data_IF_315991229891
#
_entry.id   IF_315991229891
#
_cell.length_a   1.000
_cell.length_b   1.000
_cell.length_c   1.000
_cell.angle_alpha   90.00
_cell.angle_beta   90.00
_cell.angle_gamma   90.00
#
_symmetry.space_group_name_H-M   'P 1'
#
loop_
_entity.id
_entity.type
_entity.pdbx_description
1 polymer ?
#
# COMPACT_ATOMS: atom_id res chain seq x y z
N UNK A 1 -2.45 19.15 -22.46
CA UNK A 1 -1.89 18.55 -21.35
C UNK A 1 -2.50 18.16 -20.27
N UNK A 2 -2.09 16.62 -20.18
CA UNK A 2 -2.85 15.17 -19.27
C UNK A 2 -2.32 15.90 -18.17
N UNK A 3 -3.50 15.30 -17.12
CA UNK A 3 -3.56 15.56 -15.62
C UNK A 3 -3.21 14.50 -15.23
N UNK A 4 -2.23 13.45 -14.62
CA UNK A 4 -2.26 12.24 -14.57
C UNK A 4 -2.27 12.49 -13.04
N UNK A 5 -3.17 11.83 -12.29
CA UNK A 5 -3.75 11.73 -10.88
C UNK A 5 -3.26 10.67 -10.05
N UNK A 6 -1.93 10.62 -10.34
CA UNK A 6 -1.28 8.85 -9.65
C UNK A 6 -2.09 8.53 -7.86
N UNK A 7 -3.04 7.74 -7.95
CA UNK A 7 -3.83 7.42 -6.70
C UNK A 7 -2.67 6.25 -6.13
N UNK A 8 -1.75 6.08 -6.49
CA UNK A 8 -0.77 4.55 -5.89
C UNK A 8 0.51 5.37 -5.44
N UNK A 9 1.02 5.27 -4.33
CA UNK A 9 2.36 5.44 -3.54
C UNK A 9 3.22 4.42 -4.09
N UNK A 10 2.71 3.35 -4.82
CA UNK A 10 4.05 2.05 -5.37
C UNK A 10 3.86 2.26 -7.05
N UNK A 11 5.35 2.77 -6.92
CA UNK A 11 5.74 3.62 -8.29
C UNK A 11 5.67 2.05 -9.66
N UNK A 12 5.40 0.89 -9.63
CA UNK A 12 5.04 -0.19 -10.31
C UNK A 12 3.29 -0.55 -9.93
N UNK A 13 2.67 -0.01 -9.61
CA UNK A 13 1.38 0.01 -9.85
C UNK A 13 0.67 0.86 -9.58
N UNK A 14 0.35 1.56 -11.17
CA UNK A 14 -0.44 2.72 -11.94
C UNK A 14 -1.62 2.16 -11.97
N UNK A 15 -2.60 2.97 -11.73
CA UNK A 15 -4.14 2.59 -12.03
C UNK A 15 -3.98 3.83 -12.94
N UNK A 16 -4.20 3.71 -14.21
CA UNK A 16 -4.55 5.17 -14.80
C UNK A 16 -5.86 5.39 -15.80
N UNK A 17 -6.62 6.22 -15.20
CA UNK A 17 -7.65 6.53 -15.18
C UNK A 17 -7.64 7.30 -16.31
N UNK A 18 -8.14 6.78 -17.73
CA UNK A 18 -8.33 7.31 -18.31
C UNK A 18 -9.36 8.02 -19.16
N UNK A 19 -9.86 8.69 -18.11
CA UNK A 19 -11.45 9.16 -18.52
C UNK A 19 -11.28 10.07 -18.92
N UNK A 20 -10.41 11.02 -18.97
CA UNK A 20 -10.42 12.34 -19.60
C UNK A 20 -8.99 12.54 -21.26
N UNK A 21 -8.94 11.21 -21.75
CA UNK A 21 -7.83 11.87 -22.79
C UNK A 21 -8.80 11.87 -24.00
N UNK A 22 -8.87 12.84 -24.92
CA UNK A 22 -9.46 13.06 -26.01
C UNK A 22 -9.29 11.89 -27.11
N UNK A 23 -10.32 11.12 -27.06
CA UNK A 23 -10.36 10.30 -28.33
C UNK A 23 -9.32 10.03 -29.55
N UNK A 24 -8.18 10.02 -29.11
CA UNK A 24 -7.35 9.25 -30.59
C UNK A 24 -6.57 7.70 -29.83
N UNK A 25 -6.49 6.82 -30.44
CA UNK A 25 -6.17 5.27 -30.71
C UNK A 25 -4.65 5.75 -29.88
N UNK A 26 -3.68 6.56 -30.76
CA UNK A 26 -2.14 6.76 -30.79
C UNK A 26 -2.21 7.57 -29.48
N UNK A 27 -2.91 7.83 -28.48
CA UNK A 27 -2.60 8.37 -27.28
C UNK A 27 -2.98 7.27 -25.93
N UNK A 28 -3.30 6.44 -26.28
CA UNK A 28 -3.42 4.64 -25.87
C UNK A 28 -2.20 4.21 -26.03
N UNK A 29 -1.56 4.00 -27.55
CA UNK A 29 -0.42 3.28 -27.98
C UNK A 29 0.75 4.12 -27.14
N UNK A 30 1.14 5.58 -27.13
CA UNK A 30 2.29 6.16 -26.32
C UNK A 30 2.63 5.80 -24.90
N UNK A 31 0.88 6.00 -24.27
CA UNK A 31 1.21 5.32 -22.75
C UNK A 31 1.42 3.61 -22.65
N UNK A 32 1.15 2.77 -23.75
CA UNK A 32 1.57 1.33 -23.66
C UNK A 32 2.95 1.20 -24.11
N UNK A 33 3.35 2.06 -24.73
CA UNK A 33 5.09 1.99 -25.18
C UNK A 33 5.75 2.47 -24.09
N UNK A 34 4.95 3.51 -23.07
CA UNK A 34 6.06 4.25 -22.01
C UNK A 34 6.24 2.82 -20.57
N UNK A 35 5.23 2.09 -20.75
CA UNK A 35 5.02 0.86 -19.94
C UNK A 35 6.30 -0.30 -20.02
N UNK A 36 7.05 -0.55 -19.20
CA UNK A 36 8.27 -1.52 -19.60
C UNK A 36 6.79 -2.85 -19.57
N UNK A 37 7.71 -3.70 -20.67
CA UNK A 37 7.48 -4.88 -20.96
C UNK A 37 7.39 -6.07 -19.45
N UNK A 38 7.38 -5.69 -18.54
CA UNK A 38 7.95 -6.62 -17.15
C UNK A 38 6.94 -5.64 -16.48
N UNK A 39 6.40 -5.15 -16.33
CA UNK A 39 5.55 -4.55 -15.90
C UNK A 39 4.15 -5.58 -15.82
N UNK A 40 2.98 -5.29 -15.03
CA UNK A 40 1.50 -6.09 -14.88
C UNK A 40 1.03 -5.00 -15.69
N UNK A 41 0.18 -5.06 -16.76
CA UNK A 41 -1.00 -4.10 -17.08
C UNK A 41 -2.03 -4.79 -17.66
N UNK A 42 -3.69 -4.33 -17.30
CA UNK A 42 -4.87 -5.02 -17.17
C UNK A 42 -5.70 -3.58 -17.43
N UNK A 43 -6.36 -2.99 -18.65
CA UNK A 43 -7.20 -2.06 -19.15
C UNK A 43 -8.37 -2.99 -19.27
N UNK A 44 -9.35 -2.36 -18.78
CA UNK A 44 -10.71 -2.71 -18.54
C UNK A 44 -11.38 -0.85 -19.29
N UNK A 45 -12.33 -0.96 -20.35
CA UNK A 45 -12.78 -0.18 -21.25
C UNK A 45 -14.09 -0.27 -21.80
N UNK A 46 -14.55 -0.02 -22.08
CA UNK A 46 -16.02 -0.23 -22.88
C UNK A 46 -15.33 0.43 -24.75
N UNK A 47 -15.04 -0.07 -25.31
CA UNK A 47 -14.65 -0.08 -26.68
C UNK A 47 -15.40 -0.07 -27.82
N UNK A 48 -16.74 0.12 -27.27
CA UNK A 48 -17.94 0.00 -28.44
C UNK A 48 -18.03 -1.18 -29.45
N UNK A 49 -16.70 -1.97 -29.31
CA UNK A 49 -16.50 -2.80 -30.75
C UNK A 49 -17.33 -4.44 -29.94
N UNK A 50 -17.47 -4.87 -31.11
CA UNK A 50 -17.98 -6.20 -30.81
C UNK A 50 -16.62 -6.89 -31.44
N UNK A 51 -16.13 -7.72 -30.81
CA UNK A 51 -14.60 -8.79 -31.06
C UNK A 51 -15.32 -10.01 -31.66
N UNK A 52 -15.89 -10.64 -31.67
CA UNK A 52 -16.77 -11.69 -32.18
C UNK A 52 -16.72 -13.24 -31.46
N UNK A 53 -17.45 -13.98 -31.72
CA UNK A 53 -17.26 -15.34 -31.71
C UNK A 53 -15.77 -15.80 -32.61
N UNK A 54 -15.29 -17.62 -31.59
CA UNK A 54 -14.25 -17.74 -32.64
C UNK A 54 -13.00 -16.86 -32.82
N UNK A 55 -11.70 -17.71 -32.85
CA UNK A 55 -10.58 -17.28 -32.75
C UNK A 55 -9.55 -17.20 -33.87
N UNK A 56 -10.51 -18.02 -35.11
CA UNK A 56 -9.72 -18.18 -36.26
C UNK A 56 -8.74 -16.92 -36.88
N UNK A 57 -7.13 -16.97 -36.96
CA UNK A 57 -6.97 -15.91 -37.36
C UNK A 57 -6.35 -14.98 -35.85
N UNK A 58 -6.80 -15.28 -35.07
CA UNK A 58 -6.47 -14.23 -33.82
C UNK A 58 -6.01 -15.16 -32.79
N UNK A 59 -5.76 -16.48 -32.78
CA UNK A 59 -5.87 -17.02 -31.53
C UNK A 59 -5.15 -16.66 -30.61
N UNK A 60 -3.69 -16.18 -30.74
CA UNK A 60 -2.64 -15.18 -29.76
C UNK A 60 -3.66 -14.31 -29.14
N UNK A 61 -4.83 -13.73 -29.36
CA UNK A 61 -4.95 -12.69 -28.44
C UNK A 61 -6.59 -12.96 -28.34
N UNK A 62 -6.84 -13.48 -28.57
CA UNK A 62 -8.24 -13.86 -28.32
C UNK A 62 -9.12 -15.28 -28.09
N UNK A 63 -10.12 -15.51 -27.06
CA UNK A 63 -10.53 -17.51 -27.39
C UNK A 63 -11.17 -17.07 -27.80
N UNK A 64 -11.85 -18.67 -28.27
CA UNK A 64 -12.98 -18.53 -28.57
C UNK A 64 -14.84 -18.19 -28.06
N UNK A 65 -14.55 -17.90 -26.83
CA UNK A 65 -15.99 -17.59 -26.24
C UNK A 65 -16.44 -16.16 -26.70
N UNK A 66 -16.06 -15.43 -27.48
CA UNK A 66 -16.74 -14.15 -27.97
C UNK A 66 -18.23 -14.28 -28.13
N UNK A 67 -18.80 -13.01 -28.33
CA UNK A 67 -20.39 -12.87 -28.31
C UNK A 67 -20.34 -12.54 -30.07
N UNK A 68 -21.77 -12.77 -30.67
CA UNK A 68 -21.82 -11.97 -32.14
C UNK A 68 -21.20 -12.69 -33.27
N UNK A 69 -21.26 -11.62 -34.10
CA UNK A 69 -20.26 -11.59 -35.29
C UNK A 69 -18.83 -10.62 -35.09
N UNK A 70 -18.24 -10.50 -35.79
CA UNK A 70 -16.99 -9.41 -35.47
C UNK A 70 -17.42 -8.21 -36.31
N UNK A 71 -17.66 -6.86 -35.79
CA UNK A 71 -17.61 -5.58 -36.62
C UNK A 71 -16.18 -5.09 -36.73
N UNK A 72 -16.34 -3.93 -37.09
CA UNK A 72 -14.88 -2.84 -37.62
C UNK A 72 -14.61 -2.42 -36.78
N UNK A 73 -14.98 -1.96 -35.06
CA UNK A 73 -14.75 -1.41 -34.34
C UNK A 73 -14.09 -2.75 -33.42
N UNK A 74 -15.05 -3.97 -33.53
CA UNK A 74 -13.76 -5.22 -32.82
C UNK A 74 -12.97 -5.51 -33.47
N UNK A 75 -12.23 -4.94 -34.85
CA UNK A 75 -11.28 -5.64 -35.66
C UNK A 75 -10.03 -4.79 -35.02
N UNK A 76 -10.85 -3.41 -34.80
CA UNK A 76 -9.76 -2.48 -34.20
C UNK A 76 -8.96 -2.93 -32.91
N UNK A 77 -9.74 -3.23 -31.86
CA UNK A 77 -9.59 -4.11 -30.91
C UNK A 77 -8.91 -5.10 -30.83
N UNK A 78 -8.73 -6.14 -31.79
CA UNK A 78 -7.92 -6.89 -32.01
C UNK A 78 -6.91 -6.85 -32.53
N UNK A 79 -6.84 -5.78 -33.86
CA UNK A 79 -5.59 -5.42 -34.12
C UNK A 79 -4.80 -4.88 -32.85
N UNK A 80 -5.22 -3.50 -32.05
CA UNK A 80 -4.48 -2.73 -30.98
C UNK A 80 -4.00 -4.37 -29.90
N UNK A 81 -4.59 -5.31 -29.91
CA UNK A 81 -4.30 -6.61 -28.74
C UNK A 81 -3.49 -7.00 -29.47
N UNK A 82 -3.09 -7.20 -30.69
CA UNK A 82 -2.18 -7.65 -31.69
C UNK A 82 -1.03 -7.09 -31.36
N UNK A 83 -0.91 -5.51 -31.78
CA UNK A 83 -0.07 -4.63 -31.60
C UNK A 83 0.85 -4.31 -30.43
N UNK A 84 0.23 -4.55 -29.18
CA UNK A 84 0.50 -4.24 -27.56
C UNK A 84 0.90 -5.27 -26.98
N UNK A 85 0.61 -6.97 -27.69
CA UNK A 85 1.19 -7.99 -26.96
C UNK A 85 -0.31 -8.48 -26.30
N UNK A 86 -1.10 -8.43 -26.29
CA UNK A 86 -2.53 -7.94 -25.25
C UNK A 86 -3.35 -9.42 -25.59
N UNK A 87 -4.60 -9.77 -24.71
CA UNK A 87 -5.08 -10.58 -24.85
C UNK A 87 -6.78 -10.03 -24.18
N UNK A 88 -7.50 -10.44 -25.06
CA UNK A 88 -8.70 -10.56 -24.69
C UNK A 88 -9.29 -11.00 -23.50
N UNK A 89 -9.05 -10.94 -22.34
CA UNK A 89 -9.43 -11.84 -21.44
C UNK A 89 -10.82 -12.33 -21.48
N UNK A 90 -12.24 -11.22 -21.52
CA UNK A 90 -13.33 -12.15 -22.06
C UNK A 90 -13.94 -13.24 -22.67
N UNK A 91 -12.89 -13.77 -23.61
CA UNK A 91 -13.44 -14.01 -24.65
C UNK A 91 -12.37 -16.13 -24.35
N UNK A 92 -11.77 -15.86 -23.68
CA UNK A 92 -10.77 -16.95 -23.13
C UNK A 92 -12.02 -18.03 -22.07
N UNK A 93 -13.02 -17.45 -21.56
CA UNK A 93 -13.76 -18.79 -20.81
C UNK A 93 -14.60 -18.89 -21.25
N UNK A 94 -15.45 -20.17 -20.80
CA UNK A 94 -16.67 -20.46 -21.34
C UNK A 94 -18.20 -20.39 -20.36
N UNK A 95 -18.05 -19.23 -20.05
CA UNK A 95 -19.13 -18.54 -19.46
C UNK A 95 -20.78 -18.81 -20.32
N UNK A 96 -21.94 -18.65 -19.75
CA UNK A 96 -23.48 -18.32 -20.19
C UNK A 96 -23.64 -17.42 -21.03
N UNK A 97 -24.14 -17.10 -22.12
CA UNK A 97 -24.01 -16.20 -22.98
C UNK A 97 -24.54 -14.93 -21.87
N UNK A 98 -25.56 -15.35 -21.02
CA UNK A 98 -26.04 -13.83 -20.35
C UNK A 98 -24.92 -13.19 -19.35
N UNK A 99 -23.88 -14.19 -18.92
CA UNK A 99 -22.94 -13.83 -18.30
C UNK A 99 -21.66 -13.13 -19.47
N UNK A 100 -21.84 -13.44 -20.48
CA UNK A 100 -21.10 -12.79 -21.40
C UNK A 100 -21.25 -11.03 -22.38
N UNK A 101 -22.42 -11.19 -22.10
CA UNK A 101 -23.07 -9.78 -22.19
C UNK A 101 -23.33 -8.62 -21.57
N UNK A 102 -22.54 -7.70 -21.97
CA UNK A 102 -21.87 -6.24 -21.08
C UNK A 102 -23.15 -5.45 -20.85
N UNK A 103 -23.37 -4.93 -22.10
CA UNK A 103 -24.39 -4.39 -22.52
C UNK A 103 -26.08 -4.77 -23.11
N UNK A 104 -27.38 -4.22 -22.31
CA UNK A 104 -28.70 -4.61 -22.48
C UNK A 104 -29.28 -3.12 -22.91
N UNK A 105 -29.80 -3.36 -23.71
CA UNK A 105 -30.86 -2.27 -23.98
C UNK A 105 -32.51 -2.32 -24.88
N UNK A 106 -33.64 -2.58 -24.56
CA UNK A 106 -34.69 -2.81 -25.55
C UNK A 106 -34.60 -4.09 -26.52
N UNK A 107 -34.49 -4.90 -25.36
CA UNK A 107 -33.87 -6.58 -26.35
C UNK A 107 -32.66 -6.58 -26.98
N UNK A 108 -32.08 -5.90 -27.06
CA UNK A 108 -30.63 -6.00 -27.99
C UNK A 108 -29.60 -6.62 -26.65
N UNK A 109 -28.65 -7.41 -27.17
CA UNK A 109 -27.28 -7.76 -26.06
C UNK A 109 -26.23 -7.53 -27.04
N UNK A 110 -25.18 -7.02 -26.21
CA UNK A 110 -23.95 -6.83 -26.80
C UNK A 110 -23.13 -7.05 -25.88
N UNK A 111 -21.80 -7.14 -26.07
CA UNK A 111 -20.51 -7.01 -25.39
C UNK A 111 -19.97 -6.33 -26.27
N UNK A 112 -19.68 -5.05 -24.94
CA UNK A 112 -18.80 -3.60 -25.84
C UNK A 112 -17.55 -3.37 -24.61
N UNK A 113 -17.80 -3.45 -23.12
CA UNK A 113 -16.57 -3.46 -22.32
C UNK A 113 -15.83 -4.89 -21.71
N UNK A 114 -14.44 -4.70 -22.36
CA UNK A 114 -13.62 -5.81 -22.48
C UNK A 114 -12.26 -5.35 -21.30
N UNK A 115 -11.77 -6.38 -20.99
CA UNK A 115 -11.01 -6.51 -19.58
C UNK A 115 -9.77 -7.48 -20.86
N UNK A 116 -8.50 -6.08 -21.23
CA UNK A 116 -7.51 -6.75 -21.98
C UNK A 116 -6.26 -6.90 -20.71
N UNK A 117 -5.73 -7.87 -21.02
CA UNK A 117 -4.20 -8.11 -20.06
C UNK A 117 -3.09 -8.23 -20.96
N UNK A 118 -1.81 -8.20 -20.28
CA UNK A 118 -0.37 -8.67 -21.32
C UNK A 118 -0.88 -10.41 -21.24
N UNK A 119 -0.57 -10.50 -22.12
CA UNK A 119 -0.73 -12.22 -22.46
C UNK A 119 0.22 -12.82 -21.75
N UNK A 120 2.02 -12.38 -21.20
CA UNK A 120 2.45 -13.01 -20.60
C UNK A 120 1.85 -13.09 -19.11
N UNK A 121 1.00 -12.13 -18.33
CA UNK A 121 0.07 -12.57 -17.53
C UNK A 121 -1.13 -13.04 -17.82
N UNK A 122 -2.00 -14.26 -18.59
CA UNK A 122 -2.92 -14.29 -19.00
C UNK A 122 -2.87 -15.70 -17.76
N UNK A 123 -2.09 -16.23 -17.42
CA UNK A 123 -2.04 -17.26 -16.26
C UNK A 123 -1.90 -17.16 -15.08
N UNK A 124 -2.10 -15.54 -14.88
CA UNK A 124 -2.58 -15.20 -13.47
C UNK A 124 -3.81 -15.07 -13.28
N UNK A 125 -4.43 -14.69 -14.38
CA UNK A 125 -6.26 -14.65 -14.99
C UNK A 125 -6.67 -15.79 -14.54
N UNK A 126 -7.40 -16.53 -13.29
CA UNK A 126 -8.26 -17.51 -12.92
C UNK A 126 -9.90 -17.57 -13.26
N UNK A 127 -10.48 -15.84 -13.50
CA UNK A 127 -11.93 -16.03 -13.90
C UNK A 127 -12.53 -14.74 -14.19
N UNK A 128 -13.16 -14.53 -15.49
CA UNK A 128 -13.50 -13.20 -16.20
C UNK A 128 -15.17 -13.38 -16.40
N UNK A 129 -15.92 -12.87 -15.55
CA UNK A 129 -17.37 -13.11 -15.91
C UNK A 129 -18.17 -11.41 -15.74
N UNK A 130 -19.43 -11.01 -16.21
CA UNK A 130 -20.05 -10.07 -16.10
C UNK A 130 -21.55 -10.56 -15.05
N UNK A 131 -21.49 -9.92 -13.97
CA UNK A 131 -22.68 -9.87 -13.16
C UNK A 131 -23.68 -9.51 -13.32
N UNK A 132 -24.74 -10.47 -13.82
CA UNK A 132 -26.33 -9.90 -14.63
C UNK A 132 -27.23 -9.62 -13.09
N UNK A 133 -26.81 -9.85 -12.09
CA UNK A 133 -28.00 -9.70 -10.65
C UNK A 133 -28.06 -8.46 -10.21
N UNK A 134 -26.89 -7.76 -9.97
CA UNK A 134 -26.87 -6.26 -9.36
C UNK A 134 -26.51 -5.25 -10.82
N UNK A 135 -27.20 -4.59 -10.32
CA UNK A 135 -27.25 -3.37 -11.52
C UNK A 135 -27.35 -2.00 -10.83
N UNK A 136 -26.36 -1.86 -11.33
CA UNK A 136 -25.64 -0.33 -10.80
C UNK A 136 -25.57 0.58 -12.14
N UNK A 137 -25.96 -0.21 -13.20
CA UNK A 137 -26.93 0.63 -13.97
C UNK A 137 -27.83 -0.03 -14.85
N UNK A 138 -28.48 1.12 -16.02
CA UNK A 138 -29.86 0.11 -16.02
C UNK A 138 -29.48 -0.34 -17.68
N UNK A 139 -28.09 -0.13 -18.03
CA UNK A 139 -27.74 -0.85 -19.33
C UNK A 139 -26.40 -1.74 -19.26
N UNK A 140 -25.44 -1.01 -18.78
CA UNK A 140 -23.90 -1.46 -18.59
C UNK A 140 -24.24 -2.58 -17.24
N UNK A 141 -23.47 -3.40 -17.51
CA UNK A 141 -23.47 -4.51 -16.50
C UNK A 141 -22.16 -4.50 -16.02
N UNK A 142 -21.21 -5.25 -14.41
CA UNK A 142 -20.06 -5.34 -14.44
C UNK A 142 -19.70 -6.37 -14.72
N UNK A 143 -18.09 -6.07 -15.26
CA UNK A 143 -17.24 -6.74 -16.05
C UNK A 143 -16.31 -7.65 -14.49
N UNK A 144 -16.25 -8.67 -14.16
CA UNK A 144 -15.41 -8.55 -13.21
C UNK A 144 -14.49 -9.65 -13.67
N UNK A 145 -13.18 -9.54 -13.62
CA UNK A 145 -12.10 -10.27 -13.48
C UNK A 145 -11.28 -10.50 -12.28
N UNK A 146 -10.87 -12.28 -11.88
CA UNK A 146 -10.42 -12.56 -11.10
C UNK A 146 -8.92 -12.57 -11.39
N UNK A 147 -8.28 -12.19 -11.05
CA UNK A 147 -6.96 -12.19 -10.99
C UNK A 147 -5.80 -12.84 -9.68
N UNK A 148 -5.20 -13.42 -9.53
CA UNK A 148 -4.09 -14.12 -8.59
C UNK A 148 -3.25 -13.44 -8.58
N UNK A 149 -2.41 -12.47 -7.73
CA UNK A 149 -0.92 -11.98 -7.60
C UNK A 149 -0.17 -12.52 -6.87
N UNK A 150 1.16 -13.47 -7.33
CA UNK A 150 2.06 -13.96 -6.44
C UNK A 150 3.31 -12.51 -5.89
N UNK A 151 2.54 -12.16 -4.89
CA UNK A 151 3.27 -10.88 -4.57
C UNK A 151 4.66 -11.16 -3.67
N UNK A 152 5.87 -11.45 -4.23
CA UNK A 152 6.73 -11.97 -3.30
C UNK A 152 7.24 -10.27 -2.77
N UNK A 153 6.84 -10.45 -1.34
CA UNK A 153 7.10 -9.64 -0.25
C UNK A 153 8.79 -8.59 -0.55
N UNK A 154 8.52 -7.88 -1.09
CA UNK A 154 9.88 -7.50 -0.99
C UNK A 154 10.59 -6.97 -0.15
N UNK A 155 11.61 -7.60 0.86
CA UNK A 155 12.65 -7.52 1.67
C UNK A 155 12.59 -6.02 1.84
N UNK A 156 11.43 -5.01 2.64
CA UNK A 156 12.44 -3.71 2.41
C UNK A 156 13.98 -3.25 2.94
N UNK A 157 14.79 -3.14 1.82
CA UNK A 157 16.18 -2.98 2.09
C UNK A 157 15.97 -2.02 3.57
N UNK A 158 16.76 -2.76 4.39
CA UNK A 158 17.00 -2.22 6.14
C UNK A 158 17.43 -1.00 5.38
N UNK A 159 16.95 0.25 5.29
CA UNK A 159 17.19 2.21 5.32
C UNK A 159 18.43 1.76 6.64
N UNK A 160 19.91 1.41 6.32
CA UNK A 160 20.77 1.61 7.04
C UNK A 160 20.71 2.70 7.77
N UNK A 161 20.05 3.28 8.91
CA UNK A 161 19.96 4.64 9.28
C UNK A 161 21.14 4.48 10.42
N UNK A 162 22.11 5.68 10.28
CA UNK A 162 23.47 5.43 10.43
C UNK A 162 23.52 5.76 12.11
N UNK A 163 24.53 4.91 12.48
CA UNK A 163 24.78 4.59 13.99
C UNK A 163 24.90 5.89 14.80
N UNK A 164 24.65 6.76 15.49
CA UNK A 164 24.01 7.42 16.25
C UNK A 164 24.52 7.27 17.71
N UNK A 165 25.67 7.86 18.17
CA UNK A 165 26.27 7.89 19.25
C UNK A 165 25.19 8.87 20.32
N UNK A 166 25.19 7.95 21.36
CA UNK A 166 24.37 7.86 22.57
C UNK A 166 25.05 9.31 23.50
N UNK A 167 24.86 10.33 22.96
CA UNK A 167 25.48 11.39 23.89
C UNK A 167 23.99 11.63 25.13
N UNK A 168 22.86 11.33 24.72
CA UNK A 168 21.76 11.34 26.37
C UNK A 168 22.44 10.60 27.56
N UNK A 169 23.76 9.76 27.38
CA UNK A 169 24.06 9.23 28.44
C UNK A 169 24.95 10.16 29.34
N UNK A 170 24.97 11.29 28.39
CA UNK A 170 26.07 12.22 29.57
C UNK A 170 25.17 12.64 30.47
N UNK A 171 23.73 12.91 30.29
CA UNK A 171 23.20 12.94 31.56
C UNK A 171 23.36 12.20 32.83
N UNK A 172 23.98 11.33 33.18
CA UNK A 172 24.73 10.65 34.54
C UNK A 172 26.04 10.76 34.56
N UNK A 173 26.21 11.24 35.64
CA UNK A 173 27.15 11.92 36.13
C UNK A 173 28.30 10.97 36.07
N UNK A 174 28.25 9.82 36.52
CA UNK A 174 29.39 8.37 36.16
C UNK A 174 29.84 8.33 34.44
N UNK A 175 28.97 8.38 33.58
CA UNK A 175 29.34 8.55 32.16
C UNK A 175 29.81 9.80 31.93
N UNK A 176 29.56 11.12 32.50
CA UNK A 176 30.18 12.21 31.84
C UNK A 176 31.59 12.04 32.45
N UNK A 177 31.94 12.01 34.04
CA UNK A 177 33.27 11.41 34.29
C UNK A 177 33.70 10.92 33.56
N UNK A 178 34.09 9.25 32.93
CA UNK A 178 34.53 8.42 32.64
C UNK A 178 34.94 9.19 30.98
N UNK A 179 33.81 9.77 30.63
CA UNK A 179 34.08 10.13 28.74
C UNK A 179 35.09 11.98 29.37
N UNK A 180 34.71 12.34 30.20
CA UNK A 180 36.00 13.71 30.33
C UNK A 180 37.33 12.49 30.49
N UNK A 181 37.49 11.60 31.37
CA UNK A 181 39.25 11.11 31.80
C UNK A 181 39.51 10.84 30.27
N UNK A 182 38.66 10.03 29.50
CA UNK A 182 38.95 9.38 28.36
C UNK A 182 39.66 10.05 27.09
N UNK A 183 38.59 11.50 27.45
CA UNK A 183 39.02 12.42 26.29
C UNK A 183 40.10 13.29 26.50
N UNK A 184 40.65 13.48 28.00
CA UNK A 184 42.21 13.93 28.75
C UNK A 184 42.92 13.16 27.96
N UNK A 185 42.82 11.68 28.56
CA UNK A 185 43.89 10.86 27.91
C UNK A 185 43.86 10.31 25.92
N UNK A 186 42.75 10.64 25.83
CA UNK A 186 43.03 10.53 23.90
C UNK A 186 43.67 12.03 23.68
N UNK A 187 43.34 12.95 24.07
CA UNK A 187 43.94 14.68 23.42
C UNK A 187 45.99 14.88 24.45
N UNK A 188 45.87 13.75 25.38
CA UNK A 188 47.39 13.56 25.54
C UNK A 188 47.82 14.99 26.27
N UNK A 189 46.51 15.05 27.21
CA UNK A 189 47.06 15.95 28.65
C UNK A 189 47.18 17.46 27.98
N UNK A 190 47.03 17.70 26.71
CA UNK A 190 47.67 19.35 25.68
C UNK A 190 46.23 19.92 26.29
N UNK A 191 47.15 21.51 27.08
CA UNK A 191 46.58 22.32 27.73
C UNK A 191 45.69 23.07 26.38
N UNK A 192 46.27 23.06 25.09
CA UNK A 192 46.07 23.90 23.75
C UNK A 192 45.30 22.48 23.07
N UNK A 193 43.91 22.68 22.58
CA UNK A 193 43.45 22.06 22.00
C UNK A 193 43.72 22.41 20.18
N UNK A 194 44.64 21.63 19.17
CA UNK A 194 45.21 21.85 17.73
C UNK A 194 44.07 22.83 17.20
N UNK A 195 44.37 23.77 16.58
CA UNK A 195 44.18 24.61 15.86
C UNK A 195 43.00 24.00 14.38
N UNK A 196 43.33 22.56 14.65
CA UNK A 196 42.60 22.06 13.84
C UNK A 196 41.58 21.27 14.17
N UNK A 197 39.93 22.51 13.78
CA UNK A 197 39.00 21.88 14.35
C UNK A 197 38.28 20.29 14.15
N UNK A 198 39.07 19.67 12.77
CA UNK A 198 38.21 18.11 12.20
C UNK A 198 38.95 17.44 12.91
N UNK A 199 40.43 17.05 13.62
CA UNK A 199 40.99 16.33 13.81
C UNK A 199 40.38 16.18 15.58
N UNK A 200 40.20 17.51 16.19
CA UNK A 200 39.66 17.42 17.48
C UNK A 200 38.20 16.92 17.30
N UNK A 201 37.38 17.16 16.43
CA UNK A 201 35.97 16.59 16.71
C UNK A 201 35.63 15.30 15.94
N UNK A 202 37.21 14.87 15.65
CA UNK A 202 36.89 13.27 15.51
C UNK A 202 37.50 12.60 16.42
N UNK A 203 38.33 12.89 17.10
CA UNK A 203 38.45 12.37 18.68
C UNK A 203 37.35 12.37 19.70
N UNK A 204 36.92 13.70 19.98
CA UNK A 204 35.70 13.85 20.57
C UNK A 204 34.35 13.11 20.03
N UNK A 205 34.48 12.36 18.50
CA UNK A 205 33.14 11.80 18.33
C UNK A 205 33.70 10.03 18.20
N UNK A 206 35.14 10.01 18.24
CA UNK A 206 35.22 8.68 18.45
C UNK A 206 35.45 8.18 20.05
N UNK A 207 36.02 8.98 20.76
CA UNK A 207 35.93 8.65 22.14
C UNK A 207 34.20 8.52 22.63
N UNK A 208 33.38 9.04 21.81
CA UNK A 208 32.09 9.34 22.41
C UNK A 208 31.78 7.65 21.96
N UNK A 209 31.51 7.53 20.84
CA UNK A 209 31.19 6.08 20.28
C UNK A 209 32.14 4.86 21.27
N UNK A 210 33.04 5.63 21.79
CA UNK A 210 33.74 4.25 22.82
C UNK A 210 33.19 4.11 23.65
N UNK A 211 33.22 5.27 24.58
CA UNK A 211 32.37 5.42 25.94
C UNK A 211 30.83 4.95 26.37
N UNK A 212 29.98 6.42 25.73
CA UNK A 212 28.71 6.12 25.27
C UNK A 212 28.35 4.90 24.37
N UNK A 213 28.75 4.37 23.49
CA UNK A 213 28.41 3.26 23.01
C UNK A 213 27.76 4.08 21.47
N UNK A 214 26.98 3.06 20.24
CA UNK A 214 26.26 3.65 19.24
C UNK A 214 25.20 2.86 19.42
N UNK A 215 24.21 3.75 19.03
CA UNK A 215 22.68 2.99 19.05
C UNK A 215 22.63 1.83 17.73
N UNK A 216 21.59 1.02 17.97
CA UNK A 216 21.53 -0.16 17.08
C UNK A 216 20.92 0.18 16.08
N UNK A 217 20.65 1.54 15.41
CA UNK A 217 20.35 1.95 13.96
C UNK A 217 18.61 1.70 14.21
N UNK A 218 17.81 0.93 15.03
CA UNK A 218 16.65 0.37 15.04
C UNK A 218 15.98 1.95 15.51
N UNK A 219 15.58 2.51 14.68
CA UNK A 219 14.61 3.68 15.39
C UNK A 219 13.64 2.72 16.07
N UNK A 220 13.02 2.05 17.18
CA UNK A 220 11.86 1.56 17.59
C UNK A 220 11.38 2.86 17.26
N UNK A 221 10.72 2.42 15.97
CA UNK A 221 8.87 3.51 15.94
C UNK A 221 8.57 3.19 17.43
N UNK A 222 8.19 4.30 17.98
CA UNK A 222 7.26 4.31 19.03
C UNK A 222 6.10 3.71 18.68
N UNK A 223 6.13 2.77 18.62
CA UNK A 223 4.66 2.01 18.01
C UNK A 223 3.70 2.80 19.28
N UNK A 224 2.62 3.23 18.93
CA UNK A 224 1.86 3.91 19.73
C UNK A 224 1.52 3.48 21.07
N UNK A 225 2.24 2.97 21.97
CA UNK A 225 2.26 2.60 23.66
C UNK A 225 2.39 4.03 23.97
N UNK A 226 1.88 5.24 23.64
CA UNK A 226 1.81 6.63 24.52
C UNK A 226 0.65 6.69 24.93
N UNK A 227 -0.42 5.64 24.78
CA UNK A 227 -1.56 5.97 24.97
C UNK A 227 -2.08 4.30 25.78
N UNK A 228 -1.09 3.68 26.25
CA UNK A 228 -1.50 1.91 26.48
C UNK A 228 -1.29 2.33 28.03
N UNK A 229 -2.19 1.40 28.43
CA UNK A 229 -2.83 1.48 30.19
C UNK A 229 -2.61 -0.57 30.47
N UNK A 230 -2.51 -0.35 32.17
CA UNK A 230 -3.23 -1.66 32.11
C UNK A 230 -5.18 -2.18 31.96
N UNK A 231 -5.85 -1.24 32.06
CA UNK A 231 -7.32 -1.21 31.65
C UNK A 231 -7.20 -1.60 30.23
N UNK A 232 -6.86 -1.12 28.99
CA UNK A 232 -6.79 -1.53 27.63
C UNK A 232 -6.36 -2.89 27.61
N UNK A 233 -4.89 -3.13 28.44
CA UNK A 233 -4.57 -4.23 28.18
C UNK A 233 -5.64 -5.73 28.79
N UNK A 234 -5.89 -5.44 29.87
CA UNK A 234 -6.77 -6.48 30.87
C UNK A 234 -7.88 -6.17 29.86
N UNK A 235 -9.25 -5.30 29.33
CA UNK A 235 -9.98 -5.39 28.35
C UNK A 235 -9.76 -6.18 26.94
N UNK A 236 -8.66 -6.07 26.43
CA UNK A 236 -8.38 -6.78 25.32
C UNK A 236 -7.93 -8.35 25.45
N UNK A 237 -7.22 -8.68 26.91
CA UNK A 237 -7.26 -10.22 27.29
C UNK A 237 -8.41 -10.19 27.24
N UNK A 238 -9.65 -9.64 27.77
CA UNK A 238 -11.39 -10.62 27.81
C UNK A 238 -11.88 -10.80 27.17
N UNK A 239 -11.67 -9.87 25.78
CA UNK A 239 -12.30 -9.85 24.52
C UNK A 239 -11.17 -11.38 23.97
N UNK A 240 -9.70 -11.44 24.17
CA UNK A 240 -9.62 -12.69 23.33
C UNK A 240 -10.21 -13.98 24.11
N UNK A 241 -10.27 -13.70 25.06
CA UNK A 241 -10.98 -15.36 26.12
C UNK A 241 -12.22 -15.35 25.56
N UNK A 242 -13.12 -14.06 25.53
CA UNK A 242 -14.74 -14.59 24.99
C UNK A 242 -14.82 -14.98 23.20
N UNK A 243 -13.77 -14.55 22.59
CA UNK A 243 -13.38 -14.84 21.46
C UNK A 243 -13.27 -16.48 20.89
N UNK A 244 -12.01 -16.48 22.08
CA UNK A 244 -11.50 -18.12 22.37
C UNK A 244 -13.39 -19.36 22.86
N UNK A 245 -13.93 -18.80 23.59
CA UNK A 245 -14.99 -19.55 24.08
C UNK A 245 -16.16 -19.49 23.20
N UNK A 246 -16.46 -18.74 22.15
CA UNK A 246 -17.34 -18.32 20.93
C UNK A 246 -16.68 -19.31 19.93
N UNK A 247 -15.07 -19.75 19.51
CA UNK A 247 -14.98 -20.16 18.45
C UNK A 247 -15.19 -21.74 18.86
N UNK A 248 -15.35 -21.87 20.35
CA UNK A 248 -15.73 -23.45 20.69
C UNK A 248 -17.24 -23.55 20.76
N UNK A 249 -18.13 -23.12 21.23
CA UNK A 249 -19.31 -23.78 21.25
C UNK A 249 -20.12 -22.94 20.00
N UNK A 250 -19.40 -21.56 18.91
CA UNK A 250 -20.63 -21.10 18.64
C UNK A 250 -22.03 -20.61 19.03
N UNK A 251 -22.42 -20.98 19.92
CA UNK A 251 -23.71 -20.26 20.38
C UNK A 251 -23.61 -18.65 20.20
N UNK A 252 -25.17 -18.04 19.91
CA UNK A 252 -25.68 -16.62 19.94
C UNK A 252 -25.11 -16.03 21.19
N UNK A 253 -25.03 -16.72 22.00
CA UNK A 253 -24.93 -15.70 23.70
C UNK A 253 -23.46 -15.80 23.73
N UNK A 254 -22.39 -16.82 23.09
CA UNK A 254 -20.99 -16.39 23.59
C UNK A 254 -20.33 -15.40 22.08
N UNK A 255 -21.49 -15.03 20.73
CA UNK A 255 -21.32 -14.16 20.13
C UNK A 255 -21.53 -12.47 20.33
N UNK A 256 -22.71 -12.65 21.73
CA UNK A 256 -23.18 -11.27 21.89
C UNK A 256 -22.13 -11.08 22.47
N UNK A 257 -21.92 -11.65 23.82
CA UNK A 257 -20.49 -11.51 24.88
C UNK A 257 -19.29 -10.70 24.05
N UNK A 258 -18.77 -11.73 23.40
CA UNK A 258 -17.90 -11.45 22.38
C UNK A 258 -18.17 -9.57 21.38
N UNK A 259 -18.68 -9.27 20.88
CA UNK A 259 -19.73 -8.32 20.56
C UNK A 259 -19.51 -7.04 21.61
N UNK A 260 -20.05 -7.33 22.68
CA UNK A 260 -20.26 -6.60 23.89
C UNK A 260 -18.53 -6.13 24.21
N UNK A 261 -17.80 -7.25 24.33
CA UNK A 261 -16.55 -7.12 24.96
C UNK A 261 -15.23 -6.15 23.75
N UNK A 262 -16.11 -6.50 22.41
CA UNK A 262 -15.03 -5.33 21.58
C UNK A 262 -15.46 -4.03 21.63
N UNK A 263 -16.87 -3.67 21.93
CA UNK A 263 -17.55 -2.48 21.88
C UNK A 263 -16.78 -1.90 23.19
N UNK A 264 -16.69 -2.49 24.30
CA UNK A 264 -15.69 -2.18 25.54
C UNK A 264 -14.55 -1.98 24.97
N UNK A 265 -14.05 -2.63 24.83
CA UNK A 265 -12.24 -2.50 24.45
C UNK A 265 -12.36 -1.49 23.39
N UNK A 266 -12.92 -0.41 22.46
CA UNK A 266 -13.12 0.33 21.51
C UNK A 266 -13.20 2.04 22.32
N UNK A 267 -14.03 1.02 23.26
CA UNK A 267 -14.03 2.36 24.45
C UNK A 267 -13.33 3.05 25.31
N UNK A 268 -12.68 1.93 25.68
CA UNK A 268 -11.13 2.08 26.70
C UNK A 268 -10.07 2.57 26.03
N UNK A 269 -9.43 1.75 24.89
CA UNK A 269 -9.14 2.48 23.79
C UNK A 269 -9.18 4.05 23.37
N UNK A 270 -10.14 4.89 23.11
CA UNK A 270 -10.28 5.68 23.19
C UNK A 270 -10.50 6.62 24.48
N UNK A 271 -10.84 6.76 25.21
CA UNK A 271 -10.71 6.66 26.54
C UNK A 271 -9.08 7.29 27.01
N UNK A 272 -8.67 6.09 27.00
CA UNK A 272 -6.78 5.98 27.22
C UNK A 272 -6.18 6.74 26.29
N UNK A 273 -6.66 7.00 25.06
CA UNK A 273 -6.03 8.06 23.74
C UNK A 273 -6.69 9.72 24.41
N UNK A 274 -7.70 9.92 24.29
CA UNK A 274 -8.10 10.78 25.11
C UNK A 274 -7.60 11.43 26.65
N UNK A 275 -7.04 10.76 27.46
CA UNK A 275 -6.35 11.39 28.17
C UNK A 275 -5.28 11.42 28.09
N UNK A 276 -4.27 10.88 27.07
CA UNK A 276 -3.51 10.79 26.78
C UNK A 276 -3.10 12.14 26.03
N UNK A 277 -3.89 12.39 25.31
CA UNK A 277 -3.80 13.97 24.61
C UNK A 277 -3.91 14.76 25.57
N UNK A 278 -5.17 14.85 26.76
CA UNK A 278 -5.64 15.81 27.50
C UNK A 278 -3.94 16.30 28.31
N UNK A 279 -3.43 14.93 28.70
CA UNK A 279 -2.02 15.04 29.13
C UNK A 279 -0.83 15.84 28.59
N UNK A 280 -1.15 15.56 27.42
CA UNK A 280 -0.44 16.29 26.16
C UNK A 280 -0.62 17.14 25.98
N UNK A 281 -1.49 18.22 25.76
CA UNK A 281 -2.06 19.50 25.86
C UNK A 281 -1.38 20.09 27.37
N UNK A 282 -2.31 19.76 28.34
CA UNK A 282 -1.54 19.95 29.85
C UNK A 282 0.04 20.21 29.28
N UNK A 283 0.66 19.83 29.09
CA UNK A 283 1.95 19.84 29.34
C UNK A 283 2.56 20.83 28.63
N UNK A 284 1.88 20.67 27.03
CA UNK A 284 2.29 21.85 26.20
C UNK A 284 2.15 23.44 26.25
N UNK A 285 1.30 23.53 27.28
CA UNK A 285 0.54 25.00 27.88
C UNK A 285 1.61 25.51 28.97
N UNK A 286 2.70 24.68 29.41
CA UNK A 286 3.92 25.16 30.43
C UNK A 286 5.01 25.44 29.16
N UNK A 287 5.56 26.38 29.87
CA UNK A 287 7.01 26.85 28.99
C UNK A 287 7.95 26.58 28.55
N UNK A 288 7.66 24.61 29.23
CA UNK A 288 8.66 23.89 28.46
C UNK A 288 8.33 23.41 27.83
N UNK A 289 7.03 22.75 27.69
CA UNK A 289 5.92 22.44 26.73
C UNK A 289 6.30 22.70 25.04
N UNK A 290 6.23 24.34 25.02
CA UNK A 290 6.49 25.39 24.01
C UNK A 290 7.58 24.64 23.20
N UNK A 291 8.87 24.31 23.60
CA UNK A 291 9.98 23.67 22.94
C UNK A 291 9.79 22.26 22.53
N UNK A 292 8.63 21.54 22.90
CA UNK A 292 8.32 20.37 22.60
C UNK A 292 7.41 20.36 21.63
N UNK A 293 6.41 21.13 21.09
CA UNK A 293 5.84 21.90 20.24
C UNK A 293 6.87 21.75 18.35
N UNK A 294 7.63 22.88 19.26
CA UNK A 294 8.63 22.54 17.77
C UNK A 294 9.46 21.61 17.04
N UNK A 295 9.53 20.44 18.30
CA UNK A 295 9.87 19.78 17.80
C UNK A 295 9.42 18.17 17.63
N UNK A 296 7.94 18.55 17.60
CA UNK A 296 6.84 17.82 17.18
C UNK A 296 6.44 18.04 15.54
N UNK A 297 6.40 19.57 15.71
CA UNK A 297 6.74 20.15 14.16
C UNK A 297 7.28 19.22 13.50
N UNK A 298 8.70 20.13 13.77
CA UNK A 298 10.05 19.37 12.85
C UNK A 298 9.72 17.47 12.10
N UNK A 299 9.41 16.81 13.18
CA UNK A 299 9.41 15.67 12.75
C UNK A 299 8.12 15.45 11.37
N UNK A 300 7.45 16.11 11.21
CA UNK A 300 6.32 15.54 10.23
C UNK A 300 6.34 16.57 8.96
N UNK A 301 7.77 17.29 8.55
CA UNK A 301 8.65 17.51 7.65
C UNK A 301 9.21 16.54 7.60
#
# INVERSE_FOLDING_TARGET
MAKTKEQSKDTRNKIVDLHQAGKTESAIDEVMESIPTGERVVIGADFNGHVGEGNTGDEEVMGKFGVKERNLEGQMVVDFAKRMDMAVVNTYFQEREEHRVTYKSGGRRRQVDYILCRRGNLKEISDCKVVVRESVARQHRIVVCRMTLLVCKMKRSKIEIEKKTKWWKLKKEECCEEFRQKLRQALAGQVVLPDDWETTAEVIRETGRKVLGVSSGRRKEDKENWWWNEEVQDSIQRKRLAKKKWDMDRTEENRQEYKELQLRVKREVSKAKQKAYDELYTRLDTREGEKDLYRLARQRD
#
